data_IF_432933103992
#
_entry.id   IF_432933103992
#
_cell.length_a   1.000
_cell.length_b   1.000
_cell.length_c   1.000
_cell.angle_alpha   90.00
_cell.angle_beta   90.00
_cell.angle_gamma   90.00
#
_symmetry.space_group_name_H-M   'P 1'
#
loop_
_entity.id
_entity.type
_entity.pdbx_description
1 polymer ?
#
# COMPACT_ATOMS: atom_id res chain seq x y z
N UNK A 1 49.14 16.84 46.85
CA UNK A 1 47.80 16.19 46.31
C UNK A 1 46.61 17.03 47.02
N UNK A 2 46.05 17.73 46.17
CA UNK A 2 44.84 18.82 46.96
C UNK A 2 43.42 17.62 46.62
N UNK A 3 43.29 17.45 47.52
CA UNK A 3 41.94 16.79 47.79
C UNK A 3 40.36 17.26 46.81
N UNK A 4 40.44 18.78 47.09
CA UNK A 4 39.18 19.13 46.60
C UNK A 4 39.71 19.49 45.15
N UNK A 5 40.36 19.41 44.68
CA UNK A 5 40.87 19.55 43.01
C UNK A 5 40.29 18.13 42.29
N UNK A 6 40.75 16.92 43.00
CA UNK A 6 40.65 15.96 42.72
C UNK A 6 39.18 15.61 42.97
N UNK A 7 38.13 16.25 43.91
CA UNK A 7 36.74 16.28 44.17
C UNK A 7 36.42 16.77 42.47
N UNK A 8 36.79 17.75 42.48
CA UNK A 8 35.88 18.50 41.40
C UNK A 8 36.22 17.81 39.57
N UNK A 9 37.64 17.47 39.44
CA UNK A 9 37.90 16.43 38.33
C UNK A 9 36.43 15.29 38.56
N UNK A 10 36.51 14.37 39.24
CA UNK A 10 35.43 13.35 39.67
C UNK A 10 34.46 13.79 39.23
N UNK A 11 34.01 14.92 39.59
CA UNK A 11 32.15 15.49 39.28
C UNK A 11 32.21 15.67 38.06
N UNK A 12 32.98 16.60 37.39
CA UNK A 12 33.32 16.74 35.91
C UNK A 12 33.35 15.74 34.80
N UNK A 13 34.09 14.71 35.58
CA UNK A 13 33.97 13.67 34.54
C UNK A 13 32.54 12.90 34.69
N UNK A 14 32.21 12.52 36.07
CA UNK A 14 30.18 11.92 36.63
C UNK A 14 29.83 12.71 35.85
N UNK A 15 29.57 14.38 35.66
CA UNK A 15 28.44 15.03 35.57
C UNK A 15 28.25 15.66 33.88
N UNK A 16 29.66 15.66 33.07
CA UNK A 16 29.86 16.31 31.93
C UNK A 16 30.51 15.51 30.96
N UNK A 17 31.41 14.67 31.56
CA UNK A 17 32.05 14.18 30.81
C UNK A 17 31.55 12.79 29.91
N UNK A 18 31.28 11.61 30.83
CA UNK A 18 30.61 10.84 30.74
C UNK A 18 28.99 10.73 30.32
N UNK A 19 28.29 11.55 30.13
CA UNK A 19 27.30 11.85 30.17
C UNK A 19 27.36 12.44 28.96
N UNK A 20 28.38 13.28 27.94
CA UNK A 20 28.70 13.76 27.17
C UNK A 20 28.85 12.48 26.15
N UNK A 21 29.60 11.52 26.66
CA UNK A 21 30.26 10.85 25.44
C UNK A 21 29.32 9.73 25.25
N UNK A 22 28.30 9.13 26.73
CA UNK A 22 27.04 8.74 25.97
C UNK A 22 26.27 9.16 25.29
N UNK A 23 26.08 9.95 25.54
CA UNK A 23 25.14 10.72 23.91
C UNK A 23 25.84 10.92 22.79
N UNK A 24 26.74 10.84 22.76
CA UNK A 24 27.37 11.08 21.61
C UNK A 24 27.23 9.90 21.04
N UNK A 25 28.04 8.47 21.99
CA UNK A 25 27.91 7.34 21.22
C UNK A 25 26.29 7.11 21.22
N UNK A 26 25.33 6.93 21.51
CA UNK A 26 23.70 7.02 20.97
C UNK A 26 23.31 7.15 19.62
N UNK A 27 23.98 8.81 19.86
CA UNK A 27 23.39 9.81 18.56
C UNK A 27 24.65 8.82 16.95
N UNK A 28 25.59 8.26 17.32
CA UNK A 28 26.40 7.31 15.97
C UNK A 28 25.87 6.38 16.15
N UNK A 29 25.18 5.44 17.28
CA UNK A 29 24.45 4.12 16.60
C UNK A 29 23.13 4.23 16.24
N UNK A 30 22.14 5.24 16.72
CA UNK A 30 21.38 5.62 16.03
C UNK A 30 21.20 5.60 14.62
N UNK A 31 22.31 6.82 14.17
CA UNK A 31 22.45 7.42 12.83
C UNK A 31 22.84 5.67 12.14
N UNK A 32 23.15 5.02 12.26
CA UNK A 32 24.27 3.53 11.75
C UNK A 32 22.93 3.02 11.94
N UNK A 33 22.17 2.83 13.14
CA UNK A 33 20.87 1.68 12.43
C UNK A 33 19.70 2.23 11.94
N UNK A 34 19.79 3.50 11.33
CA UNK A 34 18.19 4.34 10.55
C UNK A 34 19.17 4.24 9.10
N UNK A 35 20.38 4.38 9.14
CA UNK A 35 21.04 3.50 7.60
C UNK A 35 20.84 2.45 7.13
N UNK A 36 20.87 1.27 7.82
CA UNK A 36 20.47 0.20 8.10
C UNK A 36 19.30 -0.16 7.82
N UNK A 37 18.40 0.32 8.66
CA UNK A 37 17.02 -0.01 8.38
C UNK A 37 16.54 0.54 7.10
N UNK A 38 16.60 2.03 6.31
CA UNK A 38 16.34 2.67 5.58
C UNK A 38 16.99 1.75 4.04
N UNK A 39 18.08 1.29 3.96
CA UNK A 39 18.38 0.24 3.33
C UNK A 39 17.97 -1.17 3.25
N UNK A 40 17.05 -1.90 4.17
CA UNK A 40 16.53 -2.42 4.20
C UNK A 40 14.90 -2.44 3.37
N UNK A 41 14.47 -1.15 3.93
CA UNK A 41 13.06 -0.82 3.30
C UNK A 41 13.52 -0.92 1.82
N UNK A 42 14.43 0.07 1.68
CA UNK A 42 14.43 0.14 0.10
C UNK A 42 14.33 -1.28 -0.67
N UNK A 43 15.24 -1.77 -0.32
CA UNK A 43 15.63 -3.05 -0.49
C UNK A 43 14.43 -4.31 -0.87
N UNK A 44 13.34 -4.27 0.08
CA UNK A 44 11.83 -5.12 0.05
C UNK A 44 10.90 -3.56 -0.55
N UNK A 45 11.48 -3.10 -0.51
CA UNK A 45 10.08 -1.97 -0.93
C UNK A 45 10.48 -2.07 -2.71
N UNK A 46 11.90 -2.35 -3.34
CA UNK A 46 12.16 -2.93 -4.52
C UNK A 46 11.65 -4.16 -5.33
N UNK A 47 11.98 -4.82 -4.35
CA UNK A 47 11.48 -6.30 -4.45
C UNK A 47 10.08 -6.51 -4.82
N UNK A 48 9.02 -5.77 -4.33
CA UNK A 48 7.77 -5.39 -4.10
C UNK A 48 7.07 -5.33 -5.60
N UNK A 49 8.33 -3.74 -5.65
CA UNK A 49 7.70 -2.92 -7.14
C UNK A 49 8.00 -3.92 -8.45
N UNK A 50 9.00 -5.21 -7.70
CA UNK A 50 9.49 -5.44 -9.10
C UNK A 50 8.86 -7.15 -9.64
N UNK A 51 7.64 -7.19 -8.50
CA UNK A 51 7.29 -8.50 -9.10
C UNK A 51 6.44 -8.65 -10.31
N UNK A 52 6.53 -10.20 -10.97
CA UNK A 52 6.16 -9.61 -12.08
C UNK A 52 4.92 -9.84 -11.78
N UNK A 53 4.42 -9.02 -13.53
CA UNK A 53 3.14 -8.85 -13.66
C UNK A 53 2.01 -10.15 -14.25
N UNK A 54 0.72 -9.92 -13.99
CA UNK A 54 -0.09 -11.26 -14.57
C UNK A 54 -0.35 -10.98 -15.91
N UNK A 55 0.69 -12.02 -16.90
CA UNK A 55 0.58 -11.41 -18.47
C UNK A 55 -0.38 -12.60 -18.88
N UNK A 56 -1.19 -12.40 -19.59
CA UNK A 56 -1.72 -12.98 -20.96
C UNK A 56 -3.44 -13.05 -20.25
N UNK A 57 -3.91 -12.55 -19.07
CA UNK A 57 -5.03 -12.39 -18.38
C UNK A 57 -5.80 -10.53 -18.26
N UNK A 58 -7.17 -10.95 -18.20
CA UNK A 58 -7.88 -9.90 -18.09
C UNK A 58 -7.99 -9.95 -16.54
N UNK A 59 -7.00 -8.71 -15.97
CA UNK A 59 -7.24 -8.57 -14.48
C UNK A 59 -8.27 -7.04 -13.92
N UNK A 60 -9.29 -7.32 -13.04
CA UNK A 60 -9.48 -6.74 -12.57
C UNK A 60 -8.95 -6.09 -11.09
N UNK A 61 -8.49 -4.58 -10.82
CA UNK A 61 -7.87 -4.28 -9.62
C UNK A 61 -9.40 -3.80 -9.22
N UNK A 62 -8.97 -4.10 -7.60
CA UNK A 62 -9.77 -3.37 -6.83
C UNK A 62 -9.43 -2.71 -5.12
N UNK A 63 -9.43 -1.53 -5.99
CA UNK A 63 -8.89 -0.71 -4.60
C UNK A 63 -9.96 -0.27 -3.69
N UNK A 64 -9.67 -1.02 -1.83
CA UNK A 64 -10.62 -0.48 -0.93
C UNK A 64 -10.98 0.54 -0.07
N UNK A 65 -12.02 0.86 -0.25
CA UNK A 65 -12.10 1.76 0.81
C UNK A 65 -13.71 2.08 1.31
N UNK A 66 -13.59 2.72 2.39
CA UNK A 66 -14.85 2.81 3.14
C UNK A 66 -15.82 4.03 2.89
N UNK A 67 -15.08 5.17 2.87
CA UNK A 67 -16.13 6.16 2.23
C UNK A 67 -16.09 6.79 1.09
N UNK A 68 -15.28 6.50 0.14
CA UNK A 68 -14.84 7.58 -1.09
C UNK A 68 -15.45 5.95 -2.10
N UNK A 69 -15.95 4.86 -1.25
CA UNK A 69 -15.98 3.90 -2.50
C UNK A 69 -14.67 2.75 -3.08
N UNK A 70 -14.96 2.22 -3.18
CA UNK A 70 -14.12 1.09 -3.77
C UNK A 70 -13.53 1.27 -5.28
N UNK A 71 -12.29 1.42 -5.71
CA UNK A 71 -12.15 2.05 -7.30
C UNK A 71 -11.73 0.28 -7.95
N UNK A 72 -12.18 0.54 -8.64
CA UNK A 72 -12.04 -0.59 -10.11
C UNK A 72 -10.98 0.35 -10.84
N UNK A 73 -10.71 -0.86 -11.89
CA UNK A 73 -9.50 -0.60 -12.86
C UNK A 73 -9.97 -2.15 -13.74
N UNK A 74 -10.19 -2.17 -14.59
CA UNK A 74 -10.22 -3.30 -15.78
C UNK A 74 -8.53 -3.24 -16.80
N UNK A 75 -8.10 -4.28 -16.44
CA UNK A 75 -6.86 -3.91 -17.67
C UNK A 75 -6.77 -5.28 -18.48
N UNK A 76 -6.56 -4.99 -19.59
CA UNK A 76 -6.22 -6.24 -20.29
C UNK A 76 -5.11 -7.11 -20.78
N UNK A 77 -4.79 -8.34 -21.28
CA UNK A 77 -3.88 -8.89 -21.03
C UNK A 77 -2.29 -8.46 -21.05
N UNK A 78 -2.45 -7.12 -21.57
CA UNK A 78 -1.17 -6.51 -22.26
C UNK A 78 -0.93 -5.26 -20.80
N UNK A 79 -1.80 -5.26 -20.13
CA UNK A 79 -1.74 -4.25 -19.22
C UNK A 79 -2.67 -2.40 -19.53
N UNK A 80 -3.67 -2.80 -20.89
CA UNK A 80 -3.75 -1.80 -21.02
C UNK A 80 -5.07 -1.27 -20.28
N UNK A 81 -5.09 0.07 -19.89
CA UNK A 81 -6.71 0.19 -18.94
C UNK A 81 -8.28 0.28 -20.18
N UNK A 82 -8.97 -0.89 -20.08
CA UNK A 82 -10.13 -0.77 -20.57
C UNK A 82 -11.50 -0.03 -19.58
N UNK A 83 -11.43 -0.14 -18.55
CA UNK A 83 -12.32 0.78 -17.68
C UNK A 83 -11.88 1.11 -16.28
N UNK A 84 -12.25 1.97 -15.30
CA UNK A 84 -12.53 2.22 -14.59
C UNK A 84 -14.18 2.76 -13.61
N UNK A 85 -14.06 2.28 -12.30
CA UNK A 85 -15.60 2.37 -11.80
C UNK A 85 -15.18 2.62 -10.45
N UNK A 86 -16.48 3.36 -9.89
CA UNK A 86 -16.05 3.75 -8.53
C UNK A 86 -17.75 3.02 -8.13
N UNK A 87 -17.48 2.03 -7.20
CA UNK A 87 -18.55 1.40 -6.38
C UNK A 87 -18.57 1.24 -4.62
N UNK A 88 -20.37 1.07 -4.06
CA UNK A 88 -20.08 1.11 -2.64
C UNK A 88 -20.21 -0.11 -2.40
N UNK A 89 -19.24 -1.20 -2.00
CA UNK A 89 -19.59 -2.35 -1.68
C UNK A 89 -19.81 -2.73 -0.74
N UNK A 90 -19.32 -1.67 0.38
CA UNK A 90 -19.52 -1.81 1.96
C UNK A 90 -19.68 -0.97 2.81
N UNK A 91 -20.22 -1.10 4.33
CA UNK A 91 -20.86 0.01 4.82
C UNK A 91 -19.50 0.79 4.87
N UNK A 92 -19.75 2.31 5.08
CA UNK A 92 -21.17 2.87 5.76
C UNK A 92 -22.37 2.92 4.05
N UNK A 93 -22.01 2.11 3.28
CA UNK A 93 -22.93 2.72 1.93
C UNK A 93 -24.62 2.21 2.62
N UNK A 94 -25.51 2.51 1.88
CA UNK A 94 -26.87 1.73 1.76
C UNK A 94 -26.81 0.53 1.42
N UNK A 95 -27.48 -0.43 1.53
CA UNK A 95 -28.10 -2.14 1.30
C UNK A 95 -28.38 -1.81 -0.16
N UNK A 96 -29.41 -0.62 -0.56
CA UNK A 96 -29.43 -0.13 -2.04
C UNK A 96 -27.96 0.07 -3.06
N UNK A 97 -27.22 0.29 -2.06
CA UNK A 97 -25.60 0.74 -3.14
C UNK A 97 -25.04 -0.55 -2.99
N UNK A 98 -24.88 -1.45 -2.10
CA UNK A 98 -24.49 -2.44 -1.90
C UNK A 98 -24.80 -3.68 -3.34
N UNK A 99 -26.11 -3.79 -3.29
CA UNK A 99 -26.84 -4.39 -4.00
C UNK A 99 -26.47 -4.12 -5.58
N UNK A 100 -26.22 -2.65 -5.68
CA UNK A 100 -25.80 -1.56 -6.66
C UNK A 100 -24.57 -2.03 -6.99
N UNK A 101 -23.70 -1.92 -6.23
CA UNK A 101 -22.40 -2.44 -6.45
C UNK A 101 -22.57 -4.04 -6.97
N UNK A 102 -22.94 -4.96 -6.38
CA UNK A 102 -22.86 -6.36 -6.92
C UNK A 102 -23.09 -6.56 -8.20
N UNK A 103 -24.18 -5.83 -8.51
CA UNK A 103 -24.54 -5.78 -9.82
C UNK A 103 -23.46 -5.30 -11.44
N UNK A 104 -22.59 -3.90 -10.85
CA UNK A 104 -21.62 -3.38 -11.70
C UNK A 104 -20.94 -4.27 -11.25
N UNK A 105 -20.36 -4.57 -10.57
CA UNK A 105 -18.62 -5.78 -10.50
C UNK A 105 -19.35 -6.96 -11.34
N UNK A 106 -20.25 -7.46 -11.84
CA UNK A 106 -20.90 -8.64 -12.28
C UNK A 106 -20.81 -8.72 -13.34
N UNK A 107 -21.13 -7.20 -13.35
CA UNK A 107 -21.59 -6.23 -15.18
C UNK A 107 -20.11 -6.30 -15.98
N UNK A 108 -19.23 -5.99 -15.03
CA UNK A 108 -17.72 -5.74 -15.59
C UNK A 108 -16.89 -7.03 -15.51
N UNK A 109 -17.51 -7.88 -14.95
CA UNK A 109 -16.89 -9.03 -15.21
C UNK A 109 -17.08 -10.30 -16.58
N UNK A 110 -18.55 -9.93 -16.58
CA UNK A 110 -18.93 -10.17 -17.96
C UNK A 110 -18.73 -9.43 -19.24
N UNK A 111 -18.81 -8.28 -19.01
CA UNK A 111 -17.77 -6.96 -19.87
C UNK A 111 -17.17 -7.48 -20.56
N UNK A 112 -16.06 -7.30 -19.49
CA UNK A 112 -14.37 -7.51 -20.27
C UNK A 112 -13.96 -9.04 -20.12
N UNK A 113 -14.79 -9.72 -19.76
CA UNK A 113 -13.84 -11.40 -19.77
C UNK A 113 -13.18 -11.34 -18.49
N UNK A 114 -13.32 -10.55 -17.25
CA UNK A 114 -12.53 -10.94 -15.72
C UNK A 114 -12.29 -11.79 -15.61
N UNK A 115 -10.91 -12.41 -15.74
CA UNK A 115 -10.76 -14.04 -15.03
C UNK A 115 -10.23 -13.51 -13.94
N UNK A 116 -9.31 -12.53 -13.21
CA UNK A 116 -8.33 -12.48 -11.83
C UNK A 116 -8.93 -10.89 -11.33
N UNK A 117 -9.65 -11.07 -9.74
CA UNK A 117 -9.69 -9.90 -9.19
C UNK A 117 -9.16 -9.92 -8.32
N UNK A 118 -7.79 -8.47 -8.54
CA UNK A 118 -6.72 -8.14 -7.67
C UNK A 118 -6.93 -7.37 -6.48
N UNK A 119 -7.45 -7.48 -5.18
CA UNK A 119 -7.72 -6.70 -3.77
C UNK A 119 -7.02 -6.08 -3.25
N UNK A 120 -6.37 -4.62 -3.24
CA UNK A 120 -5.62 -4.33 -2.47
C UNK A 120 -5.74 -4.75 -0.75
N UNK A 121 -4.74 -4.57 -0.18
CA UNK A 121 -4.72 -5.31 1.44
C UNK A 121 -4.54 -4.26 2.22
N UNK A 122 -4.98 -2.80 1.76
CA UNK A 122 -4.90 -1.99 2.84
C UNK A 122 -6.70 -1.94 3.91
N UNK A 123 -7.60 -0.55 3.81
CA UNK A 123 -8.14 -0.30 4.22
C UNK A 123 -9.73 -0.35 3.59
N UNK A 124 -10.50 -1.44 4.51
CA UNK A 124 -12.07 -2.41 4.16
C UNK A 124 -11.43 -3.38 3.27
N UNK A 125 -9.94 -3.97 3.50
CA UNK A 125 -9.92 -5.06 2.45
C UNK A 125 -10.80 -6.41 2.84
N UNK A 126 -10.71 -6.88 3.72
CA UNK A 126 -11.70 -8.16 4.86
C UNK A 126 -13.02 -7.61 4.08
N UNK A 127 -13.68 -6.37 4.63
CA UNK A 127 -15.24 -6.25 3.77
C UNK A 127 -15.08 -6.52 2.66
N UNK A 128 -14.40 -5.73 1.82
CA UNK A 128 -14.36 -6.32 0.27
C UNK A 128 -14.00 -7.26 -0.35
N UNK A 129 -13.09 -8.39 0.61
CA UNK A 129 -13.03 -9.39 0.05
C UNK A 129 -14.43 -10.75 0.12
N UNK A 130 -14.75 -10.47 1.50
CA UNK A 130 -16.54 -10.45 1.75
C UNK A 130 -17.43 -10.74 0.50
N UNK A 131 -17.76 -9.24 0.23
CA UNK A 131 -18.65 -8.79 -0.47
C UNK A 131 -17.92 -9.71 -2.55
N UNK A 132 -16.48 -9.73 -2.56
CA UNK A 132 -16.29 -10.15 -3.95
C UNK A 132 -15.97 -11.34 -3.76
N UNK A 133 -16.11 -12.51 -2.52
CA UNK A 133 -16.43 -13.86 -2.72
C UNK A 133 -17.91 -14.36 -2.34
N UNK A 134 -18.95 -13.16 -2.35
CA UNK A 134 -20.38 -13.56 -2.57
C UNK A 134 -20.76 -12.64 -4.21
N UNK A 135 -20.54 -12.41 -4.66
CA UNK A 135 -20.23 -11.96 -6.24
C UNK A 135 -19.70 -13.27 -7.37
N UNK A 136 -18.87 -13.49 -6.85
CA UNK A 136 -18.17 -14.77 -7.56
C UNK A 136 -18.58 -16.01 -7.29
N UNK A 137 -19.59 -16.75 -6.37
CA UNK A 137 -20.32 -17.66 -6.48
C UNK A 137 -21.15 -17.60 -8.12
N UNK A 138 -21.78 -17.11 -8.45
CA UNK A 138 -22.30 -16.34 -9.93
C UNK A 138 -21.19 -16.59 -10.98
N UNK A 139 -19.72 -16.71 -10.77
CA UNK A 139 -19.09 -16.00 -11.52
C UNK A 139 -18.06 -17.70 -11.28
N UNK A 140 -17.97 -18.71 -11.32
CA UNK A 140 -17.49 -20.24 -11.20
C UNK A 140 -15.88 -20.04 -11.58
N UNK A 141 -15.70 -19.39 -12.35
CA UNK A 141 -14.52 -19.49 -13.77
C UNK A 141 -13.24 -18.34 -13.18
N UNK A 142 -14.21 -17.06 -12.42
CA UNK A 142 -13.05 -15.91 -11.66
C UNK A 142 -12.39 -16.08 -10.41
N UNK A 143 -11.38 -15.73 -10.55
CA UNK A 143 -10.15 -16.30 -9.00
C UNK A 143 -9.73 -14.50 -8.64
N UNK A 144 -9.92 -14.67 -7.20
CA UNK A 144 -9.49 -13.46 -6.77
C UNK A 144 -8.21 -13.78 -5.61
N UNK A 145 -6.95 -12.28 -5.60
CA UNK A 145 -5.78 -12.96 -4.66
C UNK A 145 -5.80 -11.45 -4.17
N UNK A 146 -5.50 -11.31 -2.97
CA UNK A 146 -5.08 -9.76 -1.73
C UNK A 146 -3.81 -10.11 -2.30
N UNK A 147 -3.61 -8.72 -2.69
CA UNK A 147 -2.42 -8.01 -2.97
C UNK A 147 -1.96 -6.56 -2.40
N UNK A 148 -0.53 -6.87 -2.12
CA UNK A 148 -0.01 -5.54 -1.45
C UNK A 148 -0.01 -4.36 -2.27
N UNK A 149 -0.89 -3.03 -1.76
CA UNK A 149 -1.24 -2.27 -2.69
C UNK A 149 -0.10 -0.92 -2.15
N UNK A 150 1.20 -1.05 -1.57
CA UNK A 150 1.72 -0.15 -1.20
C UNK A 150 3.18 0.60 -2.37
N UNK A 151 3.21 -0.19 -3.03
CA UNK A 151 3.69 -0.10 -4.44
C UNK A 151 3.23 0.84 -5.60
N UNK A 152 1.89 0.08 -5.67
CA UNK A 152 0.62 1.20 -6.41
C UNK A 152 0.57 2.67 -5.95
N UNK A 153 0.29 2.47 -4.23
CA UNK A 153 0.35 4.07 -3.15
C UNK A 153 1.37 4.87 -3.66
N UNK A 154 2.61 4.10 -3.72
CA UNK A 154 3.77 4.96 -3.85
C UNK A 154 4.14 5.64 -5.62
N UNK A 155 3.81 4.65 -6.12
CA UNK A 155 4.16 5.15 -7.70
C UNK A 155 2.81 5.79 -8.06
N UNK A 156 1.74 6.27 -7.51
CA UNK A 156 0.75 6.76 -8.45
C UNK A 156 0.90 8.67 -7.95
N UNK A 157 1.47 8.78 -6.69
CA UNK A 157 1.99 10.15 -5.95
C UNK A 157 3.10 10.66 -6.57
N UNK A 158 4.14 10.04 -7.47
CA UNK A 158 5.97 9.58 -8.02
C UNK A 158 5.49 10.82 -9.17
N UNK A 159 6.74 11.71 -9.48
CA UNK A 159 6.60 12.08 -10.67
C UNK A 159 6.62 11.30 -11.75
N UNK A 160 7.13 10.34 -11.93
CA UNK A 160 6.91 9.40 -12.63
C UNK A 160 5.07 9.06 -13.33
N UNK A 161 4.56 8.79 -12.30
CA UNK A 161 2.87 8.64 -12.31
C UNK A 161 2.53 9.75 -13.15
N UNK A 162 2.73 11.14 -12.74
CA UNK A 162 2.68 12.27 -13.38
C UNK A 162 3.04 12.59 -15.15
N UNK A 163 4.24 11.80 -15.03
CA UNK A 163 4.31 11.93 -16.94
C UNK A 163 4.02 10.74 -17.33
N UNK A 164 3.88 10.00 -17.33
CA UNK A 164 2.91 8.74 -17.91
C UNK A 164 1.66 8.40 -17.98
N UNK A 165 1.33 9.64 -16.98
CA UNK A 165 -0.50 9.57 -16.98
C UNK A 165 -0.90 11.04 -16.85
N UNK A 166 -0.86 12.21 -17.11
CA UNK A 166 -0.75 13.54 -16.94
C UNK A 166 -2.46 13.52 -16.82
N UNK A 167 -3.02 12.90 -17.66
CA UNK A 167 -4.87 13.27 -17.71
C UNK A 167 -5.21 12.37 -16.57
N UNK A 168 -4.52 11.64 -15.60
CA UNK A 168 -5.17 11.14 -14.30
C UNK A 168 -5.13 11.86 -13.40
N UNK A 169 -5.92 11.70 -12.60
CA UNK A 169 -5.51 11.83 -10.90
C UNK A 169 -4.92 10.88 -10.44
N UNK A 170 -4.31 11.21 -9.33
CA UNK A 170 -3.70 10.20 -8.59
C UNK A 170 -4.69 9.01 -7.93
N UNK A 171 -5.66 9.25 -7.77
CA UNK A 171 -6.50 8.30 -7.21
C UNK A 171 -6.93 7.17 -8.27
N UNK A 172 -6.25 7.87 -9.48
CA UNK A 172 -6.88 6.98 -11.22
C UNK A 172 -5.27 6.54 -11.72
N UNK A 173 -4.70 6.85 -11.13
CA UNK A 173 -2.81 6.54 -11.49
C UNK A 173 -2.64 4.64 -10.82
#
# INVERSE_FOLDING_TARGET
>A
KNAYVDEVIQQAVKKKIVPAIERRIRTELTEVAEDGAIQLFSENLRNLLLIPPLKGRVVLGFDPAFRTGAKLAVVDETGKMLATQVIYPVAPAKPAQIEQAKKELSSLIKEFGVEIIAIGNGTASRESEAFVAEVLHDHPGVRYVIVNESGASVYSASELARHEFPELTVEKR
#
